data_IF_622681396602
#
_entry.id   IF_622681396602
#
_cell.length_a   1.000
_cell.length_b   1.000
_cell.length_c   1.000
_cell.angle_alpha   90.00
_cell.angle_beta   90.00
_cell.angle_gamma   90.00
#
_symmetry.space_group_name_H-M   'P 1'
#
loop_
_entity.id
_entity.type
_entity.pdbx_description
1 polymer ?
#
# COMPACT_ATOMS: atom_id res chain seq x y z
N UNK A 1 38.83 50.50 3.53
CA UNK A 1 37.60 49.34 3.79
C UNK A 1 36.54 49.03 4.76
N UNK A 2 34.79 50.18 4.47
CA UNK A 2 34.44 50.08 5.67
C UNK A 2 33.73 48.60 5.82
N UNK A 3 32.86 48.10 6.09
CA UNK A 3 32.53 46.91 6.66
C UNK A 3 31.30 46.61 5.88
N UNK A 4 31.33 45.57 5.30
CA UNK A 4 30.06 45.06 4.45
C UNK A 4 28.44 45.23 5.21
N UNK A 5 27.32 45.88 5.06
CA UNK A 5 26.33 45.74 5.82
C UNK A 5 25.34 44.21 5.52
N UNK A 6 24.77 43.13 6.32
CA UNK A 6 24.20 42.08 5.92
C UNK A 6 23.01 42.67 5.43
N UNK A 7 22.68 41.91 3.94
CA UNK A 7 21.65 41.89 3.79
C UNK A 7 20.27 41.46 4.16
N UNK A 8 19.37 42.20 4.78
CA UNK A 8 18.09 41.45 5.56
C UNK A 8 17.57 40.24 4.40
N UNK A 9 17.12 39.17 4.89
CA UNK A 9 16.84 38.03 3.63
C UNK A 9 15.44 38.98 3.27
N UNK A 10 15.02 38.27 2.08
CA UNK A 10 14.39 39.59 1.08
C UNK A 10 12.89 38.04 1.41
N UNK A 11 12.26 39.41 2.15
CA UNK A 11 10.46 38.96 2.37
C UNK A 11 10.15 38.41 1.01
N UNK A 12 9.95 36.97 0.68
CA UNK A 12 8.72 36.96 -0.76
C UNK A 12 7.46 38.20 -0.53
N UNK A 13 7.59 38.65 -1.66
CA UNK A 13 6.73 40.08 -2.11
C UNK A 13 5.30 39.88 -1.87
N UNK A 14 4.18 40.71 -1.41
CA UNK A 14 2.74 40.23 -1.17
C UNK A 14 1.94 40.39 -2.61
N UNK A 15 3.01 40.07 -3.72
CA UNK A 15 2.65 40.13 -5.28
C UNK A 15 2.33 38.45 -5.16
N UNK A 16 3.55 37.40 -4.98
CA UNK A 16 3.27 35.83 -5.23
C UNK A 16 1.67 35.76 -4.24
N UNK A 17 1.19 36.38 -3.39
CA UNK A 17 -0.23 35.86 -3.41
C UNK A 17 -1.46 35.97 -3.99
N UNK A 18 -1.46 35.83 -5.47
CA UNK A 18 -2.77 35.52 -6.29
C UNK A 18 -3.63 34.61 -5.95
N UNK A 19 -4.39 34.94 -4.75
CA UNK A 19 -5.33 33.64 -4.43
C UNK A 19 -5.60 32.57 -5.40
N UNK A 20 -5.19 31.33 -5.62
CA UNK A 20 -5.68 30.49 -6.65
C UNK A 20 -7.01 30.15 -5.90
N UNK A 21 -8.08 30.52 -7.20
CA UNK A 21 -9.18 30.76 -6.62
C UNK A 21 -9.47 29.13 -7.78
N UNK A 22 -8.81 28.47 -7.90
CA UNK A 22 -8.99 27.07 -8.88
C UNK A 22 -9.94 26.11 -7.88
N UNK A 23 -9.80 26.36 -6.59
CA UNK A 23 -10.96 25.05 -5.09
C UNK A 23 -12.20 26.21 -5.32
N UNK A 24 -12.15 27.36 -5.30
CA UNK A 24 -13.79 27.80 -6.01
C UNK A 24 -14.32 27.60 -6.93
N UNK A 25 -13.16 27.32 -8.35
CA UNK A 25 -14.18 26.90 -9.37
C UNK A 25 -14.60 25.82 -9.69
N UNK A 26 -13.78 24.95 -8.83
CA UNK A 26 -14.27 23.26 -9.10
C UNK A 26 -15.06 22.99 -8.16
N UNK A 27 -15.61 23.94 -6.99
CA UNK A 27 -16.62 24.09 -6.27
C UNK A 27 -18.14 24.10 -6.62
N UNK A 28 -18.29 25.50 -7.39
CA UNK A 28 -18.69 26.05 -8.27
C UNK A 28 -19.60 24.96 -9.37
N UNK A 29 -18.10 24.18 -9.99
CA UNK A 29 -18.94 23.39 -11.31
C UNK A 29 -19.15 22.03 -10.82
N UNK A 30 -18.54 21.35 -9.92
CA UNK A 30 -19.31 20.40 -9.46
C UNK A 30 -20.72 20.43 -8.98
N UNK A 31 -20.76 21.95 -7.95
CA UNK A 31 -22.36 21.93 -7.58
C UNK A 31 -23.25 21.63 -9.39
N UNK A 32 -22.60 22.89 -10.41
CA UNK A 32 -23.31 22.91 -11.05
C UNK A 32 -23.66 21.49 -11.92
N UNK A 33 -22.96 20.31 -11.98
CA UNK A 33 -22.57 19.43 -12.58
C UNK A 33 -23.94 18.30 -11.73
N UNK A 34 -23.56 18.46 -10.13
CA UNK A 34 -24.48 17.69 -9.59
C UNK A 34 -26.17 17.79 -9.53
N UNK A 35 -26.44 19.60 -9.48
CA UNK A 35 -27.80 19.65 -9.91
C UNK A 35 -28.09 19.47 -11.18
N UNK A 36 -27.26 19.30 -12.34
CA UNK A 36 -27.63 19.12 -13.86
C UNK A 36 -27.89 17.58 -13.97
N UNK A 37 -27.39 16.37 -13.29
CA UNK A 37 -27.58 15.57 -12.63
C UNK A 37 -29.00 14.92 -11.78
N UNK A 38 -29.45 15.90 -11.16
CA UNK A 38 -30.53 15.62 -10.46
C UNK A 38 -30.02 15.54 -8.80
N UNK A 39 -29.01 15.43 -8.51
CA UNK A 39 -27.90 15.07 -7.48
C UNK A 39 -28.06 16.16 -5.96
N UNK A 40 -28.01 15.66 -5.07
CA UNK A 40 -27.34 16.68 -3.99
C UNK A 40 -25.95 16.48 -3.59
N UNK A 41 -25.36 17.76 -3.21
CA UNK A 41 -23.57 17.48 -2.85
C UNK A 41 -24.07 16.46 -1.26
N UNK A 42 -23.04 15.76 -1.23
CA UNK A 42 -22.53 14.98 -0.32
C UNK A 42 -22.32 15.88 0.35
N UNK A 43 -22.66 15.83 2.09
CA UNK A 43 -22.35 16.41 2.98
C UNK A 43 -21.01 16.46 3.95
N UNK A 44 -20.58 15.71 3.34
CA UNK A 44 -18.79 16.20 4.08
C UNK A 44 -18.34 16.84 2.99
N UNK A 45 -18.50 16.97 1.51
CA UNK A 45 -18.33 17.81 0.74
C UNK A 45 -18.42 19.29 1.25
N UNK A 46 -19.75 19.45 1.27
CA UNK A 46 -20.31 20.66 1.95
C UNK A 46 -19.61 21.47 2.88
N UNK A 47 -19.40 20.78 4.11
CA UNK A 47 -18.63 21.05 5.72
C UNK A 47 -17.48 21.23 5.07
N UNK A 48 -16.55 20.46 4.08
CA UNK A 48 -15.24 20.72 3.78
C UNK A 48 -15.17 21.91 2.44
N UNK A 49 -15.77 22.38 1.73
CA UNK A 49 -15.81 23.70 0.96
C UNK A 49 -16.36 25.10 1.56
N UNK A 50 -17.32 24.42 2.22
CA UNK A 50 -17.50 25.80 3.53
C UNK A 50 -16.18 26.41 3.57
N UNK A 51 -15.07 25.88 4.50
CA UNK A 51 -13.83 26.40 5.32
C UNK A 51 -12.92 26.17 4.07
N UNK A 52 -12.88 25.75 2.95
CA UNK A 52 -11.95 26.07 1.94
C UNK A 52 -12.09 27.56 1.26
N UNK A 53 -13.52 27.59 1.30
CA UNK A 53 -14.21 29.01 0.62
C UNK A 53 -13.96 30.44 1.28
N UNK A 54 -13.38 30.09 2.80
CA UNK A 54 -13.24 31.32 3.59
C UNK A 54 -12.39 32.60 2.81
N UNK A 55 -13.66 33.69 2.91
CA UNK A 55 -12.97 35.10 2.11
C UNK A 55 -11.66 35.66 2.75
N UNK A 56 -11.43 35.05 4.67
CA UNK A 56 -10.23 35.56 4.68
C UNK A 56 -9.26 34.71 4.69
N UNK A 57 -9.43 33.35 4.79
CA UNK A 57 -8.38 32.09 5.02
C UNK A 57 -8.53 31.29 3.50
N UNK A 58 -8.74 31.43 2.18
CA UNK A 58 -9.02 30.06 1.18
C UNK A 58 -7.79 29.49 1.64
N UNK A 59 -8.06 28.11 1.05
CA UNK A 59 -7.61 26.47 1.21
C UNK A 59 -7.59 25.99 -0.16
N UNK A 60 -6.87 25.07 -0.24
CA UNK A 60 -6.89 24.44 -1.56
C UNK A 60 -7.43 22.51 -0.42
N UNK A 61 -8.39 22.67 -1.27
CA UNK A 61 -8.66 21.03 -1.32
C UNK A 61 -7.41 19.83 -1.75
N UNK A 62 -6.94 19.88 -0.53
CA UNK A 62 -5.69 18.87 -0.20
C UNK A 62 -5.83 17.07 -0.10
N UNK A 63 -7.49 17.15 0.30
CA UNK A 63 -7.61 15.62 0.69
C UNK A 63 -9.00 15.61 0.15
N UNK A 64 -9.52 14.71 -0.18
CA UNK A 64 -11.10 14.18 -0.78
C UNK A 64 -11.17 13.28 0.49
N UNK A 65 -11.77 13.17 1.42
CA UNK A 65 -12.30 12.19 2.32
C UNK A 65 -14.05 12.27 2.33
N UNK A 66 -14.64 10.99 2.12
CA UNK A 66 -16.21 10.66 2.32
C UNK A 66 -15.98 9.35 2.60
N UNK A 67 -17.23 9.36 3.62
CA UNK A 67 -17.84 8.22 4.15
C UNK A 67 -19.38 8.16 3.72
N UNK A 68 -19.65 8.44 2.67
CA UNK A 68 -21.06 8.63 2.01
C UNK A 68 -21.25 8.32 0.94
N UNK A 69 -22.49 7.60 -0.01
CA UNK A 69 -22.76 6.68 -0.69
C UNK A 69 -22.81 8.33 -1.64
N UNK A 70 -21.98 8.58 -2.88
CA UNK A 70 -21.95 9.97 -3.61
C UNK A 70 -22.78 8.93 -5.02
N UNK A 71 -22.21 7.77 -5.53
CA UNK A 71 -22.95 7.24 -6.65
C UNK A 71 -21.51 7.26 -8.28
N UNK A 72 -22.34 6.84 -8.66
CA UNK A 72 -20.84 7.08 -9.88
C UNK A 72 -21.20 8.18 -11.22
N UNK A 73 -22.42 9.06 -10.82
CA UNK A 73 -22.63 10.12 -11.22
C UNK A 73 -22.27 11.04 -10.25
N UNK A 74 -21.93 11.01 -9.11
CA UNK A 74 -21.79 11.95 -8.39
C UNK A 74 -19.83 12.08 -8.08
N UNK A 75 -19.29 10.78 -8.33
CA UNK A 75 -17.77 10.85 -8.39
C UNK A 75 -17.70 11.38 -9.72
N UNK A 76 -18.34 11.01 -10.93
CA UNK A 76 -18.13 11.91 -12.46
C UNK A 76 -18.33 13.14 -11.99
N UNK A 77 -19.07 13.52 -11.81
CA UNK A 77 -19.43 15.11 -11.65
C UNK A 77 -18.45 15.91 -10.81
N UNK A 78 -17.76 14.92 -9.77
CA UNK A 78 -16.50 15.55 -9.33
C UNK A 78 -15.23 15.83 -10.04
N UNK A 79 -15.09 14.47 -10.56
CA UNK A 79 -13.44 14.42 -11.09
C UNK A 79 -13.83 15.46 -12.72
N UNK A 80 -14.81 14.96 -13.19
CA UNK A 80 -14.89 16.67 -14.23
C UNK A 80 -14.27 18.04 -13.72
N UNK A 81 -14.69 18.16 -12.80
CA UNK A 81 -14.74 19.57 -11.85
C UNK A 81 -13.19 19.62 -12.13
N UNK A 82 -12.53 18.36 -11.50
CA UNK A 82 -11.21 18.44 -10.82
C UNK A 82 -10.03 18.57 -12.45
N UNK A 83 -10.81 17.55 -13.05
CA UNK A 83 -9.86 17.52 -14.53
C UNK A 83 -10.26 19.04 -15.25
N UNK A 84 -11.25 19.70 -15.37
CA UNK A 84 -11.62 20.90 -16.09
C UNK A 84 -10.62 22.00 -15.65
N UNK A 85 -10.09 22.02 -14.28
CA UNK A 85 -9.64 22.98 -14.20
C UNK A 85 -8.24 22.93 -13.80
N UNK A 86 -7.79 21.54 -14.04
CA UNK A 86 -6.45 21.15 -14.36
C UNK A 86 -5.85 21.02 -12.37
N UNK A 87 -7.02 20.66 -11.26
CA UNK A 87 -6.72 20.71 -10.17
C UNK A 87 -5.40 20.29 -9.54
N UNK A 88 -4.50 21.07 -9.03
CA UNK A 88 -3.40 20.30 -8.80
C UNK A 88 -2.99 20.20 -7.18
N UNK A 89 -3.82 20.12 -6.51
CA UNK A 89 -3.77 20.67 -5.14
C UNK A 89 -4.05 18.97 -4.16
N UNK A 90 -4.75 18.35 -5.04
CA UNK A 90 -5.19 16.87 -4.31
C UNK A 90 -3.89 16.27 -4.08
N UNK A 91 -3.87 15.52 -3.10
CA UNK A 91 -2.95 14.93 -1.93
C UNK A 91 -3.22 13.01 -1.66
N UNK A 92 -4.50 13.34 -1.12
CA UNK A 92 -5.37 12.14 -1.10
C UNK A 92 -6.60 11.98 -1.33
N UNK A 93 -7.16 10.77 -1.83
CA UNK A 93 -8.54 10.57 -1.73
C UNK A 93 -9.07 9.13 -1.02
N UNK A 94 -9.50 9.47 -0.25
CA UNK A 94 -10.50 8.61 0.85
C UNK A 94 -12.00 8.34 0.72
N UNK A 95 -12.65 6.90 -0.06
CA UNK A 95 -13.61 6.89 -1.15
C UNK A 95 -13.80 5.53 0.14
N UNK A 96 -14.80 5.95 1.22
CA UNK A 96 -15.29 4.20 1.71
C UNK A 96 -16.42 4.79 2.07
N UNK A 97 -17.27 3.51 1.58
CA UNK A 97 -18.72 3.10 1.29
C UNK A 97 -19.34 4.41 0.23
N UNK A 98 -18.28 5.07 -0.89
CA UNK A 98 -18.79 5.83 -1.67
C UNK A 98 -19.60 5.49 -2.81
N UNK A 99 -19.66 3.97 -3.36
CA UNK A 99 -20.40 3.88 -4.23
C UNK A 99 -20.21 3.75 -5.54
N UNK A 100 -19.19 4.04 -5.41
CA UNK A 100 -18.32 5.26 -7.20
C UNK A 100 -18.68 4.00 -8.23
N UNK A 101 -18.83 2.69 -7.71
CA UNK A 101 -18.70 1.79 -8.89
C UNK A 101 -17.37 1.99 -10.14
N UNK A 102 -17.51 1.02 -11.32
CA UNK A 102 -16.26 1.19 -12.23
C UNK A 102 -16.17 2.34 -13.36
N UNK A 103 -17.28 3.03 -13.06
CA UNK A 103 -17.71 4.53 -14.53
C UNK A 103 -17.63 5.68 -13.36
N UNK A 104 -17.50 5.74 -11.74
CA UNK A 104 -16.92 6.57 -10.68
C UNK A 104 -15.60 6.40 -10.51
N UNK A 105 -14.62 4.96 -10.93
CA UNK A 105 -13.41 4.96 -10.78
C UNK A 105 -12.82 5.04 -12.39
N UNK A 106 -13.67 5.00 -13.35
CA UNK A 106 -12.80 5.51 -14.65
C UNK A 106 -13.13 7.02 -14.39
N UNK A 107 -13.65 7.79 -14.35
CA UNK A 107 -13.85 9.10 -14.41
C UNK A 107 -12.83 9.77 -13.63
N UNK A 108 -12.19 9.03 -11.74
CA UNK A 108 -11.78 9.65 -10.98
C UNK A 108 -10.33 9.26 -11.72
N UNK A 109 -9.93 7.92 -12.36
CA UNK A 109 -8.86 7.83 -13.01
C UNK A 109 -8.13 8.87 -13.94
N UNK A 110 -8.99 9.51 -15.04
CA UNK A 110 -8.98 9.81 -16.00
C UNK A 110 -8.08 11.47 -15.29
N UNK A 111 -8.49 12.13 -14.34
CA UNK A 111 -8.21 12.93 -13.29
C UNK A 111 -6.71 12.68 -12.74
N UNK A 112 -6.74 11.36 -12.55
CA UNK A 112 -5.52 10.73 -11.13
C UNK A 112 -4.08 10.44 -12.52
N UNK A 113 -3.86 10.60 -13.31
CA UNK A 113 -3.39 9.63 -14.54
C UNK A 113 -1.97 11.73 -14.25
N UNK A 114 -2.94 12.10 -14.53
CA UNK A 114 -2.23 13.45 -14.28
C UNK A 114 -2.09 14.35 -13.26
N UNK A 115 -2.32 13.67 -11.83
CA UNK A 115 -2.32 14.24 -10.74
C UNK A 115 -0.95 14.36 -9.99
N UNK A 116 0.20 15.38 -9.93
CA UNK A 116 1.32 15.03 -9.91
C UNK A 116 1.39 15.23 -8.05
N UNK A 117 0.77 15.71 -7.62
CA UNK A 117 0.33 16.10 -6.27
C UNK A 117 0.09 14.57 -5.29
N UNK A 118 -0.49 13.72 -6.43
CA UNK A 118 -1.59 12.77 -5.46
C UNK A 118 -0.22 11.96 -4.51
N UNK A 119 -1.03 11.45 -3.87
CA UNK A 119 0.06 10.36 -3.15
C UNK A 119 -0.63 8.98 -2.15
N UNK A 120 -1.90 9.17 -1.61
CA UNK A 120 -2.80 8.21 -1.30
C UNK A 120 -4.04 8.06 -1.81
N UNK A 121 -4.09 6.91 -2.47
CA UNK A 121 -5.61 6.90 -3.13
C UNK A 121 -5.96 5.41 -2.57
N UNK A 122 -7.33 5.64 -1.80
CA UNK A 122 -8.12 4.55 -0.67
C UNK A 122 -9.48 4.61 -1.20
N UNK A 123 -10.28 3.39 -1.98
CA UNK A 123 -11.53 3.34 -2.77
C UNK A 123 -11.93 1.94 -2.02
N UNK A 124 -12.91 1.91 -0.97
CA UNK A 124 -12.55 0.86 0.51
C UNK A 124 -14.64 1.14 0.14
N UNK A 125 -14.45 -0.66 -0.08
CA UNK A 125 -16.32 -1.24 -0.03
C UNK A 125 -16.99 -0.15 -1.23
N UNK A 126 -16.26 0.11 -2.30
CA UNK A 126 -17.14 1.47 -3.27
C UNK A 126 -17.59 0.38 -4.35
N UNK A 127 -18.00 -0.59 -4.43
CA UNK A 127 -19.11 -1.72 -5.72
C UNK A 127 -17.61 -1.48 -6.56
N UNK A 128 -16.29 -1.57 -6.57
CA UNK A 128 -15.60 -2.05 -8.00
C UNK A 128 -15.16 -3.30 -8.50
N UNK A 129 -15.89 -3.38 -9.47
CA UNK A 129 -15.29 -4.90 -10.60
C UNK A 129 -14.50 -4.90 -11.15
N UNK A 130 -14.17 -6.28 -11.68
CA UNK A 130 -12.57 -6.25 -12.35
C UNK A 130 -12.71 -4.71 -13.28
N UNK A 131 -13.43 -4.46 -14.11
CA UNK A 131 -13.09 -3.13 -14.60
C UNK A 131 -12.92 -1.85 -14.43
N UNK A 132 -13.47 -2.37 -13.38
CA UNK A 132 -13.44 -0.48 -12.36
C UNK A 132 -11.72 -0.59 -12.48
N UNK A 133 -11.31 -1.94 -11.52
CA UNK A 133 -9.75 -2.66 -11.33
C UNK A 133 -9.00 -2.53 -12.96
N UNK A 134 -9.00 -2.00 -14.29
CA UNK A 134 -8.56 -1.74 -15.82
C UNK A 134 -8.00 -0.28 -15.12
N UNK A 135 -9.14 0.53 -14.76
CA UNK A 135 -9.15 1.74 -15.04
C UNK A 135 -7.94 2.43 -14.19
N UNK A 136 -8.75 1.78 -12.71
CA UNK A 136 -7.35 2.31 -11.86
C UNK A 136 -6.04 1.73 -12.40
N UNK A 137 -6.06 0.37 -12.32
CA UNK A 137 -4.58 0.06 -12.68
C UNK A 137 -3.94 0.83 -13.89
N UNK A 138 -4.76 1.98 -14.90
CA UNK A 138 -4.09 2.83 -15.91
C UNK A 138 -3.49 3.82 -15.12
N UNK A 139 -3.93 4.03 -14.21
CA UNK A 139 -2.84 5.08 -13.27
C UNK A 139 -1.85 5.08 -12.88
N UNK A 140 -1.27 3.67 -12.73
CA UNK A 140 0.23 3.29 -12.65
C UNK A 140 0.81 2.88 -14.22
N UNK A 141 0.24 2.89 -15.07
CA UNK A 141 1.05 2.46 -16.28
C UNK A 141 1.79 4.10 -16.94
N UNK A 142 2.71 3.15 -18.16
CA UNK A 142 3.61 4.02 -18.46
C UNK A 142 2.70 5.19 -18.71
N UNK A 143 3.97 6.35 -19.31
CA UNK A 143 3.47 7.99 -18.68
C UNK A 143 2.99 8.85 -17.82
N UNK A 144 2.61 8.10 -16.59
CA UNK A 144 2.01 8.55 -15.78
C UNK A 144 2.86 9.24 -15.06
N UNK A 145 2.22 10.58 -14.45
CA UNK A 145 3.46 11.80 -14.14
C UNK A 145 2.82 11.22 -12.33
N UNK A 146 2.19 11.07 -12.11
CA UNK A 146 1.65 10.92 -10.37
C UNK A 146 2.86 10.02 -9.44
N UNK A 147 3.01 10.78 -8.30
CA UNK A 147 3.81 9.63 -7.42
C UNK A 147 3.12 9.12 -6.61
N UNK A 148 2.46 8.00 -6.66
CA UNK A 148 1.33 7.67 -5.64
C UNK A 148 2.25 6.76 -4.79
N UNK A 149 2.12 6.56 -3.37
CA UNK A 149 2.79 6.13 -3.11
C UNK A 149 2.04 4.91 -2.23
N UNK A 150 0.55 5.10 -1.80
CA UNK A 150 -0.31 3.75 -1.12
C UNK A 150 -1.45 3.92 -2.27
N UNK A 151 -2.16 2.57 -2.06
CA UNK A 151 -2.82 2.32 -2.76
C UNK A 151 -4.09 1.47 -1.81
N UNK A 152 -4.87 1.22 -1.67
CA UNK A 152 -6.08 0.82 -0.66
C UNK A 152 -7.36 0.88 -1.29
N UNK A 153 -7.59 -0.90 -1.74
CA UNK A 153 -8.93 -1.22 -2.49
C UNK A 153 -9.72 -1.97 -1.72
N UNK A 154 -9.45 -1.92 -0.68
CA UNK A 154 -10.12 -3.16 0.10
C UNK A 154 -11.42 -3.33 0.64
N UNK A 155 -12.31 -4.59 0.38
CA UNK A 155 -13.60 -4.60 0.59
C UNK A 155 -13.95 -4.50 -0.91
N UNK A 156 -13.40 -4.38 -2.33
CA UNK A 156 -13.82 -4.60 -3.50
C UNK A 156 -13.78 -6.09 -3.92
N UNK A 157 -14.93 -6.58 -4.06
CA UNK A 157 -15.00 -8.52 -4.63
C UNK A 157 -15.27 -8.12 -6.17
N UNK A 158 -13.43 -7.73 -6.59
CA UNK A 158 -13.33 -7.88 -7.79
C UNK A 158 -12.79 -9.24 -7.99
N UNK A 159 -11.82 -10.17 -7.07
CA UNK A 159 -11.44 -11.34 -7.46
C UNK A 159 -10.26 -11.52 -8.67
N UNK A 160 -9.85 -12.74 -8.75
CA UNK A 160 -8.85 -13.03 -9.49
C UNK A 160 -8.80 -12.17 -11.19
N UNK A 161 -9.90 -11.70 -11.59
CA UNK A 161 -9.54 -11.12 -12.78
C UNK A 161 -9.40 -9.54 -12.87
N UNK A 162 -9.78 -8.97 -11.57
CA UNK A 162 -9.76 -7.53 -11.23
C UNK A 162 -8.29 -7.37 -10.83
N UNK A 163 -7.61 -8.38 -10.43
CA UNK A 163 -6.24 -8.47 -10.05
C UNK A 163 -5.60 -8.29 -11.33
N UNK A 164 -5.55 -9.37 -12.24
CA UNK A 164 -5.04 -9.02 -13.55
C UNK A 164 -4.81 -8.13 -14.22
N UNK A 165 -6.39 -7.68 -13.92
CA UNK A 165 -6.28 -6.12 -14.83
C UNK A 165 -5.58 -5.40 -14.52
N UNK A 166 -5.36 -5.25 -13.30
CA UNK A 166 -4.41 -4.54 -11.98
C UNK A 166 -2.99 -4.32 -12.13
N UNK A 167 -2.82 -5.23 -12.19
CA UNK A 167 -1.48 -5.81 -12.27
C UNK A 167 -0.67 -5.67 -13.59
N UNK A 168 -1.50 -5.39 -14.72
CA UNK A 168 -0.75 -4.90 -15.79
C UNK A 168 -0.29 -3.52 -15.48
N UNK A 169 -0.72 -2.59 -14.88
CA UNK A 169 -0.30 -1.36 -14.49
C UNK A 169 0.74 -1.52 -13.19
N UNK A 170 0.24 -2.17 -12.31
CA UNK A 170 1.06 -1.92 -11.08
C UNK A 170 2.55 -3.00 -11.39
N UNK A 171 2.48 -3.90 -12.44
CA UNK A 171 3.71 -4.47 -12.47
C UNK A 171 4.80 -3.30 -13.18
N UNK A 172 4.53 -2.07 -13.61
CA UNK A 172 5.11 -1.07 -14.12
C UNK A 172 5.86 0.18 -13.22
N UNK A 173 4.94 -0.18 -12.24
CA UNK A 173 5.02 1.03 -10.97
C UNK A 173 6.18 0.56 -10.16
N UNK A 174 6.89 2.25 -10.06
CA UNK A 174 8.30 2.33 -9.20
C UNK A 174 8.09 3.02 -8.16
N UNK A 175 6.90 3.52 -8.20
CA UNK A 175 6.66 4.28 -6.56
C UNK A 175 5.91 4.06 -5.50
N UNK A 176 5.08 2.94 -5.29
CA UNK A 176 4.01 2.43 -4.56
C UNK A 176 4.91 1.89 -3.68
N UNK A 177 4.61 2.38 -2.04
CA UNK A 177 5.29 1.41 -1.15
C UNK A 177 4.31 0.86 -0.61
N UNK A 178 3.13 1.35 -0.42
CA UNK A 178 1.98 0.50 0.26
C UNK A 178 0.96 -0.42 -0.57
N UNK A 179 0.73 -1.66 -0.94
CA UNK A 179 -0.98 -2.13 -1.66
C UNK A 179 -1.66 -3.00 -0.71
N UNK A 180 -2.80 -2.55 -0.41
CA UNK A 180 -3.63 -3.52 0.34
C UNK A 180 -4.99 -3.55 -0.67
N UNK A 181 -5.37 -4.77 -0.38
CA UNK A 181 -6.33 -5.58 -1.03
C UNK A 181 -7.11 -6.91 -0.35
N UNK A 182 -7.20 -5.91 0.72
CA UNK A 182 -7.80 -7.01 1.98
C UNK A 182 -9.74 -7.29 1.61
N UNK A 183 -10.01 -8.58 1.38
CA UNK A 183 -10.93 -9.23 1.02
C UNK A 183 -11.46 -8.74 0.09
N UNK A 184 -10.84 -8.99 -1.10
CA UNK A 184 -11.00 -8.92 -2.61
C UNK A 184 -11.54 -9.52 -3.21
N UNK A 185 -11.92 -11.03 -3.04
CA UNK A 185 -12.20 -12.16 -3.16
C UNK A 185 -11.09 -12.45 -4.14
N UNK A 186 -9.89 -12.42 -3.81
CA UNK A 186 -8.81 -13.38 -4.64
C UNK A 186 -8.63 -15.12 -4.29
N UNK A 187 -8.24 -15.26 -5.05
CA UNK A 187 -7.87 -17.21 -4.88
C UNK A 187 -6.29 -17.30 -5.25
N UNK A 188 -6.46 -18.41 -5.17
CA UNK A 188 -5.19 -19.12 -5.71
C UNK A 188 -4.76 -18.82 -6.85
N UNK A 189 -5.70 -18.80 -7.60
CA UNK A 189 -5.87 -18.45 -8.87
C UNK A 189 -4.86 -16.51 -9.60
N UNK A 190 -5.27 -15.95 -8.40
CA UNK A 190 -5.00 -14.40 -8.40
C UNK A 190 -3.55 -14.47 -7.98
N UNK A 191 -3.48 -15.35 -7.29
CA UNK A 191 -2.02 -15.58 -6.54
C UNK A 191 -0.71 -15.26 -7.43
N UNK A 192 -0.91 -15.26 -8.75
CA UNK A 192 0.14 -15.43 -9.81
C UNK A 192 0.53 -13.76 -9.97
N UNK A 193 -0.53 -13.46 -10.04
CA UNK A 193 -0.79 -11.67 -10.75
C UNK A 193 -0.36 -10.99 -9.53
N UNK A 194 -0.39 -11.32 -8.23
CA UNK A 194 0.18 -10.57 -7.39
C UNK A 194 1.72 -10.67 -7.08
N UNK A 195 2.17 -12.30 -7.57
CA UNK A 195 3.14 -12.49 -7.91
C UNK A 195 4.01 -11.34 -8.78
N UNK A 196 3.55 -11.37 -10.19
CA UNK A 196 3.94 -10.49 -10.88
C UNK A 196 4.24 -9.13 -10.71
N UNK A 197 3.54 -8.23 -9.86
CA UNK A 197 3.73 -7.04 -9.37
C UNK A 197 4.67 -6.80 -8.50
N UNK A 198 5.06 -8.29 -7.30
CA UNK A 198 6.31 -8.21 -6.59
C UNK A 198 7.40 -8.53 -7.04
N UNK A 199 7.58 -9.41 -8.48
CA UNK A 199 9.25 -9.84 -8.90
C UNK A 199 9.55 -9.15 -9.69
N UNK A 200 9.15 -7.81 -10.40
CA UNK A 200 9.25 -6.83 -10.46
C UNK A 200 10.46 -5.98 -9.92
N UNK A 201 11.83 -5.73 -11.07
CA UNK A 201 13.23 -5.35 -9.98
C UNK A 201 12.68 -3.73 -9.81
N UNK A 202 12.39 -3.67 -10.21
CA UNK A 202 11.41 -1.98 -9.83
C UNK A 202 10.39 -1.48 -8.76
N UNK A 203 9.92 -3.06 -8.31
CA UNK A 203 9.15 -2.73 -7.49
C UNK A 203 9.56 -2.13 -6.17
N UNK A 204 8.87 -1.01 -5.26
CA UNK A 204 8.92 -0.19 -4.20
C UNK A 204 8.17 -0.71 -3.37
N UNK A 205 7.03 -1.66 -3.07
CA UNK A 205 6.24 -2.13 -2.15
C UNK A 205 7.24 -2.40 -0.81
N UNK A 206 6.70 -1.75 0.21
CA UNK A 206 6.89 -2.46 1.54
C UNK A 206 6.10 -3.56 2.35
N UNK A 207 4.94 -2.81 2.15
CA UNK A 207 3.65 -3.45 2.65
C UNK A 207 2.92 -3.68 1.76
N UNK A 208 2.59 -4.99 2.25
CA UNK A 208 1.67 -6.13 0.98
C UNK A 208 0.37 -6.60 2.08
N UNK A 209 -0.50 -5.50 1.69
CA UNK A 209 -1.80 -6.43 2.77
C UNK A 209 -2.93 -7.50 2.04
N UNK A 210 -3.20 -8.53 2.16
CA UNK A 210 -4.21 -9.80 1.26
C UNK A 210 -4.95 -10.46 2.25
N UNK A 211 -5.26 -9.68 3.34
CA UNK A 211 -6.07 -10.21 4.29
C UNK A 211 -7.16 -10.18 4.18
N UNK A 212 -8.02 -11.79 4.64
CA UNK A 212 -9.21 -11.91 3.78
C UNK A 212 -9.66 -12.39 3.03
N UNK A 213 -8.88 -12.94 2.45
CA UNK A 213 -8.79 -13.42 0.85
C UNK A 213 -8.43 -14.64 0.75
N UNK A 214 -9.03 -15.52 -0.55
CA UNK A 214 -8.99 -17.22 -0.68
C UNK A 214 -7.97 -17.42 -1.23
N UNK A 215 -6.69 -17.30 -1.16
CA UNK A 215 -5.57 -17.92 -1.82
C UNK A 215 -5.03 -19.38 -1.56
N UNK A 216 -6.00 -19.48 0.14
CA UNK A 216 -5.09 -20.88 0.01
C UNK A 216 -3.62 -21.64 -0.23
N UNK A 217 -3.89 -22.79 0.07
CA UNK A 217 -2.12 -23.60 -0.14
C UNK A 217 -1.07 -23.05 -1.31
N UNK A 218 -2.25 -23.53 -2.91
CA UNK A 218 -1.24 -23.06 -4.01
C UNK A 218 -1.07 -21.64 -3.83
N UNK A 219 -2.21 -20.44 -3.90
CA UNK A 219 -1.35 -19.26 -4.14
C UNK A 219 -0.51 -18.61 -3.05
N UNK A 220 -0.67 -19.18 -1.72
CA UNK A 220 0.15 -18.83 -0.70
C UNK A 220 1.98 -19.34 -1.08
N UNK A 221 1.94 -20.57 -1.69
CA UNK A 221 3.15 -21.05 -2.02
C UNK A 221 3.85 -20.31 -3.21
N UNK A 222 2.54 -19.72 -4.23
CA UNK A 222 2.92 -19.38 -4.96
C UNK A 222 3.20 -17.80 -5.02
N UNK A 223 2.98 -17.14 -3.80
CA UNK A 223 3.04 -15.75 -2.97
C UNK A 223 4.80 -15.51 -2.25
N UNK A 224 4.58 -16.85 -1.86
CA UNK A 224 6.40 -16.86 -0.84
C UNK A 224 7.49 -17.17 -2.08
N UNK A 225 6.86 -17.72 -3.32
CA UNK A 225 7.97 -17.91 -4.55
C UNK A 225 8.65 -16.52 -4.65
N UNK A 226 7.33 -15.79 -5.35
CA UNK A 226 7.67 -14.35 -5.50
C UNK A 226 8.31 -13.70 -4.12
N UNK A 227 7.89 -13.82 -3.34
CA UNK A 227 8.81 -13.32 -2.18
C UNK A 227 10.11 -13.94 -2.15
N UNK A 228 10.32 -14.86 -1.87
CA UNK A 228 12.33 -15.23 -2.51
C UNK A 228 12.70 -14.15 -3.22
N UNK A 229 12.16 -14.22 -4.51
CA UNK A 229 12.67 -13.24 -5.45
C UNK A 229 12.90 -12.08 -4.86
N UNK A 230 11.88 -10.88 -4.86
CA UNK A 230 11.22 -9.90 -4.27
C UNK A 230 12.31 -9.67 -3.39
N UNK A 231 13.07 -8.37 -3.25
CA UNK A 231 13.88 -7.43 -2.18
C UNK A 231 13.56 -6.32 -1.81
N UNK A 232 11.92 -6.09 -1.98
CA UNK A 232 11.59 -4.44 -1.41
C UNK A 232 10.73 -4.84 -0.49
N UNK A 233 9.79 -6.03 -0.62
CA UNK A 233 8.75 -6.38 0.49
C UNK A 233 9.55 -6.08 1.86
N UNK A 234 8.78 -5.50 2.96
CA UNK A 234 9.04 -5.60 4.25
C UNK A 234 7.96 -6.44 5.36
N UNK A 235 6.97 -6.01 4.91
CA UNK A 235 5.70 -6.80 5.39
C UNK A 235 4.47 -7.54 4.91
N UNK A 236 4.08 -8.60 5.17
CA UNK A 236 3.10 -9.00 4.52
C UNK A 236 2.04 -9.52 5.31
N UNK A 237 0.51 -9.28 4.86
CA UNK A 237 -0.46 -10.02 6.48
C UNK A 237 -0.75 -10.49 5.04
N UNK A 238 -1.18 -11.89 5.53
CA UNK A 238 -1.57 -12.61 5.02
C UNK A 238 -2.75 -13.27 5.94
N UNK A 239 -3.25 -12.97 6.64
CA UNK A 239 -4.69 -12.99 7.83
C UNK A 239 -5.58 -13.49 6.89
N UNK A 240 -6.28 -14.64 7.40
CA UNK A 240 -7.61 -14.74 7.17
C UNK A 240 -7.75 -15.17 5.46
N UNK A 241 -6.16 -16.42 5.21
CA UNK A 241 -6.41 -16.64 3.78
C UNK A 241 -6.66 -18.22 3.10
N UNK A 242 -7.13 -18.71 4.25
CA UNK A 242 -7.49 -20.27 4.71
C UNK A 242 -6.82 -20.99 3.65
N UNK A 243 -5.37 -20.83 4.02
CA UNK A 243 -4.16 -21.74 4.11
C UNK A 243 -3.93 -22.92 5.38
N UNK A 244 -3.38 -23.94 5.00
CA UNK A 244 -2.84 -24.42 6.34
C UNK A 244 -1.20 -25.18 5.95
N UNK A 245 -1.10 -26.10 7.17
CA UNK A 245 0.17 -26.56 6.75
C UNK A 245 0.91 -27.88 6.16
N UNK A 246 0.08 -27.59 5.01
CA UNK A 246 0.56 -28.65 4.17
C UNK A 246 2.51 -28.82 3.85
N UNK A 247 3.06 -29.77 3.67
CA UNK A 247 4.15 -30.01 3.48
C UNK A 247 4.76 -28.72 2.31
N UNK A 248 4.24 -29.07 1.10
CA UNK A 248 4.68 -27.24 0.34
C UNK A 248 4.66 -26.38 0.77
N UNK A 249 4.06 -25.68 2.19
CA UNK A 249 3.34 -24.47 2.35
C UNK A 249 4.87 -24.55 3.21
N UNK A 250 5.12 -25.31 4.14
CA UNK A 250 6.18 -25.12 5.00
C UNK A 250 7.51 -25.44 4.48
N UNK A 251 7.74 -26.16 3.35
CA UNK A 251 9.19 -26.34 2.99
C UNK A 251 9.07 -24.67 2.14
N UNK A 252 8.25 -24.61 1.41
CA UNK A 252 8.27 -23.08 0.65
C UNK A 252 8.42 -21.67 1.82
N UNK A 253 7.81 -21.76 2.92
CA UNK A 253 8.20 -20.73 3.98
C UNK A 253 9.36 -21.14 4.19
N UNK A 254 9.96 -22.26 5.00
CA UNK A 254 11.17 -22.38 5.00
C UNK A 254 12.55 -21.92 4.53
N UNK A 255 12.15 -22.15 2.62
CA UNK A 255 12.91 -21.49 2.07
C UNK A 255 12.80 -19.69 1.63
N UNK A 256 11.42 -19.49 1.85
CA UNK A 256 11.55 -18.04 1.45
C UNK A 256 12.16 -17.13 2.81
N UNK A 257 11.95 -17.80 4.05
CA UNK A 257 12.64 -17.30 5.07
C UNK A 257 14.24 -17.11 4.88
N UNK A 258 15.19 -18.51 4.51
CA UNK A 258 16.34 -18.61 4.55
C UNK A 258 16.78 -17.49 3.16
N UNK A 259 15.90 -17.45 2.40
CA UNK A 259 16.44 -16.54 0.97
C UNK A 259 16.41 -15.37 1.09
N UNK A 260 15.20 -14.50 1.33
CA UNK A 260 14.79 -13.41 1.43
C UNK A 260 15.66 -12.32 3.00
N UNK A 261 15.76 -11.54 2.46
CA UNK A 261 17.07 -10.85 3.21
C UNK A 261 16.19 -9.13 3.73
N UNK A 262 14.65 -8.88 3.12
CA UNK A 262 14.15 -7.86 3.47
C UNK A 262 12.77 -7.67 4.39
N UNK A 263 12.12 -9.18 4.11
CA UNK A 263 10.98 -9.61 4.52
C UNK A 263 10.68 -9.50 6.01
N UNK A 264 10.45 -8.92 7.08
CA UNK A 264 10.82 -8.96 8.26
C UNK A 264 9.37 -9.46 9.45
N UNK A 265 8.19 -9.20 8.63
CA UNK A 265 6.96 -9.61 9.68
C UNK A 265 5.82 -10.14 8.10
N UNK A 266 5.22 -11.48 8.88
CA UNK A 266 4.48 -12.32 7.98
C UNK A 266 3.54 -12.45 8.89
N UNK A 267 2.42 -11.93 8.71
CA UNK A 267 1.24 -12.47 9.72
C UNK A 267 0.45 -13.67 8.84
N UNK A 268 0.15 -14.64 9.48
CA UNK A 268 -0.47 -16.17 9.41
C UNK A 268 -2.01 -16.31 10.29
N UNK A 269 -1.83 -15.10 11.40
CA UNK A 269 -3.33 -15.04 11.61
C UNK A 269 -4.73 -15.41 11.05
N UNK A 270 -5.58 -16.52 12.09
CA UNK A 270 -7.02 -16.88 11.32
C UNK A 270 -6.64 -17.55 10.35
N UNK A 271 -5.64 -18.37 10.26
CA UNK A 271 -5.23 -19.73 9.10
C UNK A 271 -5.33 -20.67 9.98
N UNK A 272 -5.41 -22.15 9.15
CA UNK A 272 -5.14 -23.24 9.50
C UNK A 272 -4.03 -23.81 9.83
N UNK A 273 -3.41 -23.10 10.28
CA UNK A 273 -2.29 -23.36 11.15
C UNK A 273 -2.11 -23.81 12.94
N UNK A 274 -1.80 -24.90 12.89
CA UNK A 274 -1.47 -25.73 14.28
C UNK A 274 -0.89 -26.06 14.83
N UNK A 275 -0.47 -26.71 16.03
CA UNK A 275 0.66 -27.03 16.77
C UNK A 275 1.88 -27.77 15.84
N UNK A 276 1.18 -28.61 15.14
CA UNK A 276 2.39 -28.99 14.32
C UNK A 276 3.16 -28.33 13.03
N UNK A 277 2.47 -27.50 12.32
CA UNK A 277 3.05 -26.30 11.98
C UNK A 277 4.01 -25.32 12.32
N UNK A 278 3.78 -25.09 13.77
CA UNK A 278 4.37 -24.55 14.57
C UNK A 278 5.44 -24.80 15.11
N UNK A 279 5.70 -26.21 15.59
CA UNK A 279 6.62 -26.73 15.59
C UNK A 279 8.01 -26.98 14.64
N UNK A 280 7.54 -27.30 13.31
CA UNK A 280 8.37 -27.11 12.19
C UNK A 280 8.95 -25.61 11.97
N UNK A 281 8.23 -24.46 12.08
CA UNK A 281 8.58 -23.20 11.86
C UNK A 281 10.03 -23.24 13.27
N UNK A 282 9.25 -23.78 14.21
CA UNK A 282 10.26 -23.90 15.69
C UNK A 282 11.74 -24.07 15.17
N UNK A 283 11.48 -25.34 14.80
CA UNK A 283 12.23 -26.32 14.12
C UNK A 283 13.58 -25.48 13.09
N UNK A 284 13.06 -25.14 12.08
CA UNK A 284 14.01 -24.34 11.00
C UNK A 284 14.56 -22.61 11.68
N UNK A 285 13.84 -22.32 12.42
CA UNK A 285 14.45 -21.16 13.02
C UNK A 285 15.59 -21.53 14.07
N UNK A 286 15.70 -22.77 15.13
CA UNK A 286 16.61 -23.29 15.53
C UNK A 286 17.52 -23.76 14.86
N UNK A 287 17.70 -24.29 13.82
CA UNK A 287 18.38 -25.43 12.90
C UNK A 287 19.86 -24.09 12.50
N UNK A 288 20.91 -25.31 13.59
CA UNK A 288 22.18 -24.78 12.94
C UNK A 288 22.75 -25.22 12.08
N UNK A 289 23.88 -24.14 10.96
CA UNK A 289 24.57 -24.30 9.34
C UNK A 289 25.46 -25.68 10.03
N UNK A 290 25.87 -26.10 8.84
CA UNK A 290 26.78 -27.64 8.72
C UNK A 290 27.79 -27.70 10.23
N UNK A 291 28.22 -25.70 10.19
CA UNK A 291 29.47 -25.70 11.35
C UNK A 291 28.77 -25.16 12.71
N UNK A 292 27.45 -25.77 12.85
CA UNK A 292 27.32 -25.48 14.16
C UNK A 292 26.91 -24.39 14.77
N UNK A 293 26.92 -23.27 13.94
CA UNK A 293 26.82 -21.72 13.92
C UNK A 293 25.30 -21.30 13.47
N UNK A 294 24.57 -20.47 14.42
CA UNK A 294 23.31 -19.66 14.28
C UNK A 294 23.48 -19.57 12.66
N UNK A 295 21.84 -19.51 12.19
CA UNK A 295 21.78 -19.05 10.67
C UNK A 295 20.88 -17.76 11.56
N UNK A 296 20.97 -16.78 10.01
CA UNK A 296 20.94 -15.40 10.80
C UNK A 296 19.96 -14.85 9.79
N UNK A 297 18.32 -14.38 9.95
CA UNK A 297 17.44 -14.06 9.15
C UNK A 297 17.05 -12.56 9.14
N UNK A 298 16.25 -12.18 8.40
CA UNK A 298 15.46 -10.67 8.03
C UNK A 298 14.81 -10.97 8.75
N UNK A 299 13.49 -11.89 8.92
CA UNK A 299 12.15 -12.25 9.90
C UNK A 299 12.40 -11.14 11.55
N UNK A 300 11.85 -10.87 11.86
CA UNK A 300 11.21 -10.18 13.06
C UNK A 300 9.92 -10.30 13.61
N UNK A 301 9.08 -10.88 13.03
CA UNK A 301 7.71 -11.34 13.47
C UNK A 301 6.89 -12.29 12.68
N UNK A 302 6.62 -13.62 13.58
CA UNK A 302 5.89 -14.47 12.18
C UNK A 302 4.64 -14.39 13.94
N UNK A 303 3.38 -13.69 12.87
CA UNK A 303 1.85 -14.03 14.10
C UNK A 303 1.61 -15.08 13.06
N UNK A 304 1.00 -16.07 14.37
CA UNK A 304 0.70 -17.22 14.24
C UNK A 304 -1.05 -17.57 15.11
N UNK A 305 -1.76 -18.35 14.40
CA UNK A 305 -3.03 -18.80 15.45
C UNK A 305 -3.28 -19.00 16.97
N UNK A 306 -4.38 -18.46 17.53
CA UNK A 306 -4.29 -18.60 18.79
C UNK A 306 -4.12 -19.85 19.01
N UNK A 307 -5.10 -21.26 18.25
CA UNK A 307 -5.11 -22.33 18.46
C UNK A 307 -3.37 -23.18 18.96
N UNK A 308 -2.62 -22.53 18.54
CA UNK A 308 -1.42 -23.17 19.12
C UNK A 308 -1.04 -22.90 20.23
N UNK A 309 -0.50 -23.84 20.80
CA UNK A 309 0.23 -23.48 22.46
C UNK A 309 0.60 -22.25 22.89
N UNK A 310 0.47 -21.72 24.01
CA UNK A 310 1.49 -20.44 24.27
C UNK A 310 3.22 -21.07 24.92
N UNK A 311 3.62 -22.02 25.05
CA UNK A 311 4.79 -22.44 25.43
C UNK A 311 5.28 -22.48 23.84
N UNK A 312 5.14 -23.32 22.64
CA UNK A 312 5.20 -22.67 21.73
C UNK A 312 5.71 -21.70 20.59
N UNK A 313 4.55 -20.91 21.21
CA UNK A 313 4.58 -18.96 20.84
C UNK A 313 5.56 -18.55 21.22
N UNK A 314 5.55 -18.39 22.35
CA UNK A 314 6.65 -18.03 23.69
C UNK A 314 8.23 -18.54 22.88
N UNK A 315 8.41 -19.80 22.60
CA UNK A 315 9.72 -20.07 21.92
C UNK A 315 9.94 -20.15 20.51
N UNK A 316 9.06 -19.66 19.79
CA UNK A 316 9.38 -19.04 18.35
C UNK A 316 9.55 -17.46 18.80
N UNK A 317 8.96 -16.55 19.25
CA UNK A 317 9.36 -15.57 19.51
C UNK A 317 10.16 -15.18 20.39
N UNK A 318 11.20 -16.09 21.28
CA UNK A 318 12.28 -16.64 21.84
C UNK A 318 13.25 -16.68 20.41
N UNK A 319 13.39 -17.14 19.68
CA UNK A 319 14.11 -17.62 18.21
C UNK A 319 14.37 -16.50 17.61
N UNK A 320 13.30 -15.85 17.39
CA UNK A 320 13.21 -14.84 16.74
C UNK A 320 14.00 -13.04 17.17
N UNK A 321 13.65 -13.28 18.64
CA UNK A 321 14.40 -12.56 19.65
C UNK A 321 15.93 -12.99 19.51
N UNK A 322 16.54 -13.60 19.65
CA UNK A 322 17.82 -14.48 19.77
C UNK A 322 18.42 -14.24 18.01
N UNK A 323 17.71 -14.49 17.01
CA UNK A 323 18.36 -13.97 15.75
C UNK A 323 18.41 -12.13 15.81
N UNK A 324 17.27 -11.87 16.18
CA UNK A 324 17.47 -9.99 16.26
C UNK A 324 19.06 -9.98 17.07
N UNK A 325 18.93 -10.41 18.02
CA UNK A 325 20.27 -10.12 19.05
C UNK A 325 21.76 -10.47 18.00
N UNK A 326 21.90 -11.51 17.00
CA UNK A 326 22.53 -11.93 16.87
C UNK A 326 23.42 -10.90 15.33
N UNK A 327 22.14 -10.54 14.80
CA UNK A 327 22.14 -9.38 13.35
C UNK A 327 22.74 -8.47 13.97
N UNK A 328 22.02 -8.02 15.25
CA UNK A 328 22.67 -6.53 15.61
C UNK A 328 24.17 -7.04 16.16
N UNK A 329 24.91 -7.79 17.22
CA UNK A 329 26.05 -7.72 17.62
C UNK A 329 26.59 -8.28 16.17
N UNK A 330 26.36 -8.61 14.77
CA UNK A 330 27.00 -8.79 13.41
C UNK A 330 27.33 -6.93 12.59
N UNK A 331 26.18 -6.17 12.80
CA UNK A 331 26.17 -5.35 12.72
C UNK A 331 27.84 -4.24 13.56
N UNK A 332 27.48 -4.56 14.83
CA UNK A 332 28.65 -3.72 15.79
C UNK A 332 29.95 -4.14 15.67
N UNK A 333 30.28 -5.30 15.09
CA UNK A 333 31.57 -5.85 14.41
C UNK A 333 32.05 -5.52 13.39
N UNK A 334 31.27 -5.42 12.26
CA UNK A 334 31.63 -4.75 10.99
C UNK A 334 31.81 -3.28 11.16
N UNK A 335 31.26 -2.66 11.95
CA UNK A 335 31.51 -1.04 12.09
C UNK A 335 32.39 -0.69 13.14
N UNK A 336 32.90 -1.55 14.44
CA UNK A 336 34.30 -1.69 14.21
C UNK A 336 35.63 -1.90 13.57
N UNK A 337 35.56 -3.08 12.81
CA UNK A 337 36.50 -2.92 12.15
C UNK A 337 36.99 -1.67 10.96
N UNK A 338 35.96 -1.60 10.38
CA UNK A 338 35.85 -0.09 9.44
C UNK A 338 35.82 1.14 9.82
N UNK A 339 36.40 1.17 11.43
CA UNK A 339 36.93 2.30 12.09
C UNK A 339 38.21 2.28 12.33
N UNK A 340 38.83 1.17 12.47
CA UNK A 340 39.44 0.74 12.52
C UNK A 340 40.78 0.68 11.61
N UNK A 341 40.15 0.38 10.13
CA UNK A 341 40.67 0.58 8.94
C UNK A 341 40.59 2.00 8.16
N UNK A 342 40.15 3.02 9.12
CA UNK A 342 40.53 4.32 8.55
C UNK A 342 41.30 5.00 9.80
N UNK A 343 42.24 4.50 10.25
CA UNK A 343 42.79 5.22 11.10
C UNK A 343 44.05 4.78 11.04
N UNK A 344 44.24 3.86 10.04
CA UNK A 344 45.81 3.53 9.36
C UNK A 344 45.57 3.98 8.04
#
# INVERSE_FOLDING_TARGET
>A
MPPKTAGKPGGRSKKDMLQDETTEKVYRLYRKNLQAAGLAMPRKLIEKFIILRDEKTPGNLEELALWENIGPEGMKCLADALREYDYKYLKEVHLWDAGIEDEGARSLSMYLINAISMRTIEIVNSKISPLGCEFIGQIFGIGSRNFILSLKLDYNNFGDAGVELLSKGLRLNQTLFHLSLAFCGITGEGARFIMEIIINQQCNIKDLNLQGNCLRNQGVVILFRGLMINSSVVSVDLTDNQFGEEELVLTTLRNLVFTNKTLKTLDFTHNGFYETGAQFILGFLTEKNDEGADIVYAINEIKLPEKISRDTLKAIEKAIKDNKKLRTKGKKKKKGKKKGKKKK
#
